data_IF_775222021000
#
_entry.id   IF_775222021000
#
_cell.length_a   1.000
_cell.length_b   1.000
_cell.length_c   1.000
_cell.angle_alpha   90.00
_cell.angle_beta   90.00
_cell.angle_gamma   90.00
#
_symmetry.space_group_name_H-M   'P 1'
#
loop_
_entity.id
_entity.type
_entity.pdbx_description
1 polymer ?
#
# COMPACT_ATOMS: atom_id res chain seq x y z
N UNK A 1 25.26 -12.22 -11.74
CA UNK A 1 24.25 -11.68 -10.98
C UNK A 1 22.81 -11.72 -11.38
N UNK A 2 22.32 -12.97 -11.76
CA UNK A 2 21.23 -13.12 -12.88
C UNK A 2 18.85 -12.73 -12.09
N UNK A 3 19.47 -12.13 -10.92
CA UNK A 3 18.38 -12.41 -9.95
C UNK A 3 18.09 -10.27 -9.37
N UNK A 4 18.85 -9.61 -10.39
CA UNK A 4 18.30 -8.38 -9.55
C UNK A 4 16.77 -7.55 -9.65
N UNK A 5 16.24 -8.51 -10.48
CA UNK A 5 14.43 -8.43 -10.61
C UNK A 5 13.75 -9.14 -10.38
N UNK A 6 13.35 -9.46 -9.00
CA UNK A 6 12.15 -10.08 -8.59
C UNK A 6 11.18 -9.96 -9.30
N UNK A 7 11.00 -10.10 -10.47
CA UNK A 7 9.98 -9.86 -11.27
C UNK A 7 8.72 -10.94 -10.00
N UNK A 8 7.80 -10.11 -9.39
CA UNK A 8 6.90 -10.98 -8.63
C UNK A 8 5.99 -11.44 -9.91
N UNK A 9 5.86 -12.18 -10.74
CA UNK A 9 4.37 -12.98 -11.58
C UNK A 9 3.02 -13.01 -10.55
N UNK A 10 2.57 -12.10 -11.08
CA UNK A 10 1.10 -12.35 -10.55
C UNK A 10 0.21 -12.96 -11.65
N UNK A 11 -0.05 -14.15 -11.12
CA UNK A 11 -1.44 -15.48 -11.56
C UNK A 11 -2.35 -13.99 -11.74
N UNK A 12 -3.28 -14.10 -12.73
CA UNK A 12 -4.48 -13.91 -12.69
C UNK A 12 -5.54 -14.02 -11.65
N UNK A 13 -5.71 -15.29 -11.27
CA UNK A 13 -6.74 -15.28 -9.96
C UNK A 13 -5.96 -14.51 -8.88
N UNK A 14 -4.50 -14.19 -8.78
CA UNK A 14 -4.37 -13.14 -7.45
C UNK A 14 -4.35 -11.94 -7.89
N UNK A 15 -4.42 -11.78 -9.14
CA UNK A 15 -4.93 -10.28 -9.40
C UNK A 15 -6.81 -9.84 -9.54
N UNK A 16 -7.33 -10.63 -9.58
CA UNK A 16 -8.66 -10.85 -9.62
C UNK A 16 -8.88 -10.53 -8.10
N UNK A 17 -8.44 -11.40 -7.41
CA UNK A 17 -8.73 -11.17 -5.39
C UNK A 17 -8.36 -10.02 -5.24
N UNK A 18 -7.04 -9.60 -5.82
CA UNK A 18 -6.57 -7.69 -5.11
C UNK A 18 -7.18 -6.83 -6.03
N UNK A 19 -7.96 -7.06 -6.88
CA UNK A 19 -9.07 -5.87 -7.71
C UNK A 19 -9.93 -6.43 -6.85
N UNK A 20 -10.40 -7.33 -6.42
CA UNK A 20 -12.12 -7.30 -5.55
C UNK A 20 -11.48 -6.35 -4.27
N UNK A 21 -10.65 -7.01 -3.61
CA UNK A 21 -10.36 -6.07 -2.41
C UNK A 21 -10.12 -4.34 -2.05
N UNK A 22 -9.09 -4.20 -3.62
CA UNK A 22 -9.28 -2.23 -4.22
C UNK A 22 -10.51 -2.06 -4.37
N UNK A 23 -10.98 -2.28 -5.40
CA UNK A 23 -12.70 -1.80 -5.41
C UNK A 23 -13.24 -1.28 -4.29
N UNK A 24 -13.27 -2.45 -3.26
CA UNK A 24 -14.11 -1.74 -1.94
C UNK A 24 -13.49 -0.46 -0.89
N UNK A 25 -12.52 0.10 -1.70
CA UNK A 25 -11.18 0.81 -0.81
C UNK A 25 -12.18 1.72 -1.31
N UNK A 26 -12.67 2.99 -0.60
CA UNK A 26 -12.50 4.79 -0.25
C UNK A 26 -11.47 4.79 -1.32
N UNK A 27 -11.69 6.24 -1.86
CA UNK A 27 -10.55 7.25 -2.93
C UNK A 27 -9.42 7.58 -1.86
N UNK A 28 -9.67 7.62 -0.41
CA UNK A 28 -8.97 8.07 0.59
C UNK A 28 -8.03 6.74 0.73
N UNK A 29 -8.19 5.40 1.06
CA UNK A 29 -7.25 4.31 1.09
C UNK A 29 -6.51 3.99 0.16
N UNK A 30 -7.26 4.14 -1.33
CA UNK A 30 -6.67 4.06 -2.36
C UNK A 30 -5.45 5.20 -2.79
N UNK A 31 -5.70 6.78 -2.15
CA UNK A 31 -4.33 7.38 -2.47
C UNK A 31 -3.51 7.21 -1.11
N UNK A 32 -3.41 6.60 -0.01
CA UNK A 32 -2.56 6.19 0.77
C UNK A 32 -1.53 5.03 0.39
N UNK A 33 -2.71 3.75 -0.55
CA UNK A 33 -1.80 2.82 -1.21
C UNK A 33 -1.26 2.97 -2.36
N UNK A 34 -1.46 4.31 -3.37
CA UNK A 34 -0.41 4.48 -4.35
C UNK A 34 0.73 5.63 -3.67
N UNK A 35 0.17 6.19 -2.47
CA UNK A 35 1.73 6.91 -1.95
C UNK A 35 2.92 5.84 -1.56
N UNK A 36 2.00 4.79 -0.80
CA UNK A 36 2.88 3.96 -0.35
C UNK A 36 3.73 2.67 -1.20
N UNK A 37 3.04 2.44 -2.16
CA UNK A 37 3.20 1.67 -3.98
C UNK A 37 4.68 2.41 -4.18
N UNK A 38 4.71 3.56 -4.11
CA UNK A 38 5.76 4.33 -4.82
C UNK A 38 6.92 4.44 -3.52
N UNK A 39 7.29 4.46 -2.58
CA UNK A 39 8.10 4.57 -1.48
C UNK A 39 8.99 3.41 -1.84
N UNK A 40 10.43 3.37 -1.37
CA UNK A 40 11.03 2.30 -1.63
C UNK A 40 11.80 1.77 -0.35
N UNK A 41 11.63 2.31 0.97
CA UNK A 41 11.39 1.91 2.03
C UNK A 41 10.60 2.14 2.92
N UNK A 42 10.04 1.39 3.89
CA UNK A 42 8.80 2.08 5.35
C UNK A 42 8.63 3.13 5.55
N UNK A 43 7.70 3.95 5.26
CA UNK A 43 7.53 5.53 5.50
C UNK A 43 6.63 5.62 6.96
N UNK A 44 7.46 6.96 7.73
CA UNK A 44 6.82 7.00 9.41
C UNK A 44 5.26 8.09 8.98
N UNK A 45 4.64 7.87 9.96
CA UNK A 45 3.29 8.72 10.01
C UNK A 45 3.75 10.10 9.76
N UNK A 46 4.83 10.64 9.88
CA UNK A 46 5.39 12.03 9.93
C UNK A 46 5.64 12.34 8.36
N UNK A 47 6.03 11.41 7.82
CA UNK A 47 6.42 11.63 6.31
C UNK A 47 4.47 11.49 5.47
N UNK A 48 3.93 10.63 6.22
CA UNK A 48 2.49 10.42 5.17
C UNK A 48 1.81 11.41 5.61
N UNK A 49 1.66 12.53 6.55
CA UNK A 49 1.34 13.29 6.80
C UNK A 49 1.51 14.04 5.41
N UNK A 50 2.99 14.99 5.90
CA UNK A 50 3.62 15.84 4.45
C UNK A 50 3.63 15.42 2.89
N UNK A 51 2.95 13.85 2.64
CA UNK A 51 3.22 13.37 1.23
C UNK A 51 1.24 13.90 1.14
N UNK A 52 0.47 14.29 2.30
CA UNK A 52 -0.80 13.83 1.89
C UNK A 52 -1.51 14.48 3.33
N UNK A 53 -1.62 16.14 3.01
CA UNK A 53 -1.88 17.13 4.26
C UNK A 53 -3.53 17.04 3.90
N UNK A 54 -3.94 16.63 3.28
CA UNK A 54 -5.89 16.77 3.19
C UNK A 54 -6.33 15.45 4.00
N UNK A 55 -5.35 14.83 4.26
CA UNK A 55 -6.03 13.68 5.05
C UNK A 55 -5.69 13.74 6.69
N UNK A 56 -4.83 14.58 6.99
CA UNK A 56 -4.15 14.53 8.42
C UNK A 56 -5.19 13.76 9.47
N UNK A 57 -6.24 14.42 9.62
CA UNK A 57 -7.02 14.40 10.50
C UNK A 57 -7.96 12.68 10.54
N UNK A 58 -8.03 12.20 9.14
CA UNK A 58 -8.63 10.53 8.56
C UNK A 58 -7.83 9.45 8.83
N UNK A 59 -6.06 9.93 8.73
CA UNK A 59 -4.65 8.98 8.53
C UNK A 59 -5.17 8.25 8.86
N UNK A 60 -4.99 8.27 10.48
CA UNK A 60 -4.92 7.14 11.08
C UNK A 60 -5.73 6.12 11.04
N UNK A 61 -7.21 6.41 10.95
CA UNK A 61 -8.75 5.34 10.42
C UNK A 61 -8.19 4.82 9.46
N UNK A 62 -7.46 5.61 7.95
CA UNK A 62 -7.35 4.78 6.76
C UNK A 62 -6.44 3.80 7.30
N UNK A 63 -5.65 4.17 7.90
CA UNK A 63 -3.92 2.98 7.99
C UNK A 63 -4.41 2.08 8.96
N UNK A 64 -5.55 2.43 9.58
CA UNK A 64 -6.21 0.90 10.69
C UNK A 64 -6.79 0.15 9.69
N UNK A 65 -7.74 1.05 8.98
CA UNK A 65 -8.39 0.25 7.83
C UNK A 65 -8.25 -0.58 6.84
N UNK A 66 -6.84 0.17 6.57
CA UNK A 66 -5.88 -1.11 5.28
C UNK A 66 -4.84 -2.01 5.92
N UNK A 67 -4.59 -1.72 7.37
CA UNK A 67 -3.87 -2.60 7.66
C UNK A 67 -4.82 -4.03 8.47
N UNK A 68 -6.25 -4.01 8.81
CA UNK A 68 -7.18 -4.66 9.06
C UNK A 68 -7.60 -5.56 7.82
N UNK A 69 -7.44 -5.18 6.92
CA UNK A 69 -7.49 -5.90 5.51
C UNK A 69 -6.31 -6.24 5.08
N UNK A 70 -5.54 -6.38 5.91
CA UNK A 70 -3.94 -6.96 5.44
C UNK A 70 -3.30 -5.80 4.59
N UNK A 71 -3.92 -5.36 3.71
CA UNK A 71 -3.37 -4.40 2.59
C UNK A 71 -2.05 -3.33 3.18
N UNK A 72 -1.65 -2.56 4.21
CA UNK A 72 -0.59 -2.53 4.75
C UNK A 72 -0.12 -2.73 6.06
N UNK A 73 1.45 -2.89 6.09
CA UNK A 73 1.89 -3.64 6.78
C UNK A 73 2.11 -2.49 7.99
N UNK A 74 2.54 -2.58 9.24
CA UNK A 74 3.40 -1.70 9.88
C UNK A 74 4.46 -2.48 10.53
N UNK A 75 5.61 -1.71 10.48
CA UNK A 75 6.89 -1.62 10.85
C UNK A 75 7.25 -1.15 11.76
N UNK A 76 7.40 -1.40 13.23
CA UNK A 76 7.54 -0.41 14.17
C UNK A 76 6.82 0.68 13.89
N UNK A 77 6.92 1.59 13.71
CA UNK A 77 6.57 3.26 13.67
C UNK A 77 6.33 3.60 12.31
N UNK A 78 6.72 2.48 10.88
CA UNK A 78 6.44 3.05 9.40
C UNK A 78 5.83 1.93 9.28
N UNK A 79 4.91 2.63 7.78
CA UNK A 79 4.29 1.84 6.98
C UNK A 79 4.65 1.67 5.68
N UNK A 80 3.90 0.25 5.30
CA UNK A 80 4.66 -0.34 4.16
C UNK A 80 3.99 -1.55 3.39
N UNK A 81 4.24 -1.89 2.01
CA UNK A 81 3.16 -2.56 1.54
C UNK A 81 3.89 -3.83 0.91
N UNK A 82 3.18 -4.66 0.91
CA UNK A 82 3.99 -6.24 0.72
C UNK A 82 4.29 -6.03 -0.82
N UNK A 83 5.38 -6.42 -1.21
CA UNK A 83 6.45 -6.56 -2.90
C UNK A 83 5.34 -6.92 -3.68
N UNK A 84 4.60 -8.09 -3.62
CA UNK A 84 2.88 -8.48 -3.68
C UNK A 84 2.23 -7.40 -4.08
N UNK A 85 1.48 -6.62 -3.71
CA UNK A 85 0.65 -5.19 -3.52
C UNK A 85 1.31 -4.93 -3.93
N UNK A 86 2.58 -3.89 -3.76
CA UNK A 86 3.21 -2.70 -4.49
C UNK A 86 2.90 -3.45 -6.10
N UNK A 87 3.53 -4.45 -6.31
CA UNK A 87 3.55 -4.77 -7.98
C UNK A 87 2.28 -5.03 -8.34
N UNK A 88 1.19 -5.51 -7.69
CA UNK A 88 -0.42 -5.04 -8.69
C UNK A 88 -0.64 -3.77 -8.92
N UNK A 89 -0.58 -2.62 -7.64
CA UNK A 89 -0.49 -1.07 -8.10
C UNK A 89 -0.04 -0.16 -9.01
N UNK A 90 1.14 -1.08 -9.55
CA UNK A 90 2.17 -0.57 -10.18
C UNK A 90 1.80 -0.98 -11.65
N UNK A 91 0.94 -1.93 -11.97
CA UNK A 91 0.54 -2.20 -13.40
C UNK A 91 -0.71 -1.63 -13.91
#
# INVERSE_FOLDING_TARGET
DLLQNDIILLPEDVKDILRQQCDRLSDREKQILSILARETQPLKLAKLIDKQPNLNLELVNVLQSLQRRCLVEKIENSFWLSPLIKQYLLI
#
